data_IF_454451134283
#
_entry.id   IF_454451134283
#
_cell.length_a   1.000
_cell.length_b   1.000
_cell.length_c   1.000
_cell.angle_alpha   90.00
_cell.angle_beta   90.00
_cell.angle_gamma   90.00
#
_symmetry.space_group_name_H-M   'P 1'
#
loop_
_entity.id
_entity.type
_entity.pdbx_description
1 polymer ?
#
# COMPACT_ATOMS: atom_id res chain seq x y z
N UNK A 1 -29.69 -17.54 -32.74
CA UNK A 1 -28.36 -17.29 -32.46
C UNK A 1 -27.43 -17.58 -31.00
N UNK A 2 -26.77 -18.41 -31.50
CA UNK A 2 -26.29 -19.37 -30.32
C UNK A 2 -25.31 -17.55 -29.76
N UNK A 3 -25.92 -17.41 -28.55
CA UNK A 3 -24.42 -16.15 -27.75
C UNK A 3 -23.31 -17.40 -27.71
N UNK A 4 -22.03 -16.75 -28.55
CA UNK A 4 -20.97 -17.24 -28.27
C UNK A 4 -20.12 -16.68 -26.77
N UNK A 5 -20.28 -17.77 -25.89
CA UNK A 5 -19.76 -17.35 -24.64
C UNK A 5 -18.29 -16.63 -25.17
N UNK A 6 -18.57 -15.61 -24.81
CA UNK A 6 -17.22 -14.71 -24.25
C UNK A 6 -15.74 -15.67 -24.00
N UNK A 7 -14.47 -15.64 -24.31
CA UNK A 7 -13.58 -16.23 -23.72
C UNK A 7 -12.73 -15.51 -22.46
N UNK A 8 -13.30 -16.79 -22.10
CA UNK A 8 -12.85 -16.17 -20.48
C UNK A 8 -11.09 -16.91 -20.06
N UNK A 9 -10.34 -16.27 -19.47
CA UNK A 9 -9.29 -16.81 -18.99
C UNK A 9 -9.25 -16.22 -17.55
N UNK A 10 -8.56 -17.10 -16.89
CA UNK A 10 -8.71 -17.65 -15.38
C UNK A 10 -6.85 -17.67 -15.08
N UNK A 11 -6.11 -16.56 -14.16
CA UNK A 11 -4.82 -16.93 -13.88
C UNK A 11 -4.41 -16.99 -12.37
N UNK A 12 -3.88 -17.53 -11.91
CA UNK A 12 -3.44 -17.65 -10.10
C UNK A 12 -2.24 -17.85 -10.22
N UNK A 13 -1.81 -16.49 -8.98
CA UNK A 13 -0.44 -16.30 -8.48
C UNK A 13 -0.55 -16.65 -7.02
N UNK A 14 0.87 -17.11 -6.50
CA UNK A 14 0.93 -16.78 -5.12
C UNK A 14 1.81 -15.63 -4.65
N UNK A 15 1.10 -14.49 -3.89
CA UNK A 15 1.86 -13.53 -3.49
C UNK A 15 1.93 -13.46 -1.70
N UNK A 16 2.97 -13.58 -1.25
CA UNK A 16 3.36 -13.10 0.30
C UNK A 16 4.66 -13.16 0.43
N UNK A 17 5.22 -12.62 1.74
CA UNK A 17 6.64 -12.29 2.30
C UNK A 17 6.94 -13.29 1.90
N UNK A 18 6.89 -14.43 1.93
CA UNK A 18 7.82 -15.68 1.88
C UNK A 18 8.12 -15.74 0.02
N UNK A 19 6.76 -15.11 -0.81
CA UNK A 19 7.51 -15.81 -1.86
C UNK A 19 8.14 -14.25 -2.66
N UNK A 20 7.71 -13.07 -2.11
CA UNK A 20 8.35 -11.81 -2.99
C UNK A 20 8.75 -10.72 -1.29
N UNK A 21 10.05 -11.53 -0.70
CA UNK A 21 9.93 -10.38 0.56
C UNK A 21 10.24 -9.34 0.10
N UNK A 22 10.47 -8.64 -0.64
CA UNK A 22 11.10 -7.06 -0.77
C UNK A 22 9.92 -6.41 -0.86
N UNK A 23 8.36 -7.13 -0.75
CA UNK A 23 7.19 -6.62 -0.30
C UNK A 23 6.96 -6.04 0.67
N UNK A 24 8.02 -6.32 1.78
CA UNK A 24 7.77 -6.17 3.11
C UNK A 24 8.04 -5.03 3.59
N UNK A 25 8.82 -4.29 2.90
CA UNK A 25 8.88 -3.28 2.22
C UNK A 25 8.24 -1.90 1.54
N UNK A 26 6.87 -1.96 1.37
CA UNK A 26 5.78 -1.25 0.98
C UNK A 26 4.67 -1.37 2.49
N UNK A 27 4.97 -0.60 3.26
CA UNK A 27 3.78 -0.58 4.03
C UNK A 27 3.17 1.05 4.61
N UNK A 28 1.57 0.80 4.87
CA UNK A 28 0.61 1.73 4.99
C UNK A 28 0.12 1.47 6.14
N UNK A 29 0.58 2.49 7.08
CA UNK A 29 0.04 2.51 8.36
C UNK A 29 1.81 1.81 9.21
N UNK A 30 0.70 0.28 9.87
CA UNK A 30 1.22 -0.55 10.24
C UNK A 30 1.28 -1.77 9.75
N UNK A 31 0.86 -1.85 8.24
CA UNK A 31 0.53 -3.44 7.55
C UNK A 31 1.72 -3.06 6.53
N UNK A 32 2.39 -4.08 5.91
CA UNK A 32 2.68 -4.50 4.12
C UNK A 32 1.71 -4.63 3.70
N UNK A 33 1.43 -3.91 2.76
CA UNK A 33 -0.01 -3.45 2.14
C UNK A 33 1.09 -4.23 -0.03
N UNK A 34 0.07 -4.79 -0.44
CA UNK A 34 0.71 -4.82 -1.76
C UNK A 34 0.57 -3.39 -2.83
N UNK A 35 1.54 -2.96 -3.28
CA UNK A 35 1.36 -2.17 -3.94
C UNK A 35 1.02 -1.99 -5.37
N UNK A 36 -0.29 -1.05 -5.71
CA UNK A 36 -0.70 -0.55 -6.82
C UNK A 36 0.53 -1.14 -8.61
N UNK A 37 2.02 -0.89 -8.22
CA UNK A 37 2.65 -1.48 -9.03
C UNK A 37 2.47 -2.65 -9.25
N UNK A 38 2.47 -3.72 -8.28
CA UNK A 38 1.94 -5.52 -8.63
C UNK A 38 1.18 -5.43 -9.30
N UNK A 39 -0.10 -4.90 -9.10
CA UNK A 39 -1.12 -5.17 -9.58
C UNK A 39 -1.05 -4.60 -11.17
N UNK A 40 -0.26 -3.58 -11.38
CA UNK A 40 0.27 -2.70 -13.14
C UNK A 40 0.83 -3.75 -13.65
N UNK A 41 2.18 -4.29 -12.94
CA UNK A 41 2.73 -5.66 -13.62
C UNK A 41 1.87 -6.77 -14.00
N UNK A 42 1.20 -7.51 -13.08
CA UNK A 42 0.66 -8.57 -12.98
C UNK A 42 -0.40 -8.54 -14.60
N UNK A 43 -1.14 -7.32 -14.53
CA UNK A 43 -2.13 -6.86 -15.18
C UNK A 43 -1.23 -6.64 -17.11
N UNK A 44 -0.26 -6.11 -17.23
CA UNK A 44 0.67 -5.92 -18.58
C UNK A 44 1.46 -6.61 -18.63
N UNK A 45 1.74 -7.86 -17.73
CA UNK A 45 2.06 -9.46 -18.17
C UNK A 45 1.27 -10.49 -18.81
N UNK A 46 0.24 -10.05 -18.21
CA UNK A 46 -1.42 -11.30 -18.69
C UNK A 46 -1.37 -10.32 -20.16
N UNK A 47 -1.68 -9.10 -20.22
CA UNK A 47 -1.46 -8.47 -21.64
C UNK A 47 -0.65 -8.90 -22.51
N UNK A 48 0.61 -8.81 -22.42
CA UNK A 48 1.65 -10.07 -23.48
C UNK A 48 1.59 -11.15 -23.54
N UNK A 49 1.14 -11.96 -23.11
CA UNK A 49 0.31 -13.05 -23.26
C UNK A 49 -1.12 -13.40 -23.74
N UNK A 50 -1.87 -12.24 -23.49
CA UNK A 50 -3.12 -12.51 -24.50
C UNK A 50 -3.06 -11.86 -25.58
N UNK A 51 -2.01 -10.92 -25.67
CA UNK A 51 -1.46 -9.83 -26.97
C UNK A 51 -0.45 -11.16 -27.91
N UNK A 52 -0.38 -11.73 -27.72
CA UNK A 52 1.02 -12.94 -27.95
C UNK A 52 2.03 -11.81 -28.61
N UNK A 53 2.23 -11.13 -27.77
CA UNK A 53 3.64 -10.37 -27.23
C UNK A 53 3.37 -8.89 -28.76
N UNK A 54 2.13 -8.89 -29.16
CA UNK A 54 1.94 -7.57 -29.38
C UNK A 54 1.89 -6.74 -29.10
N UNK A 55 2.41 -4.98 -29.26
CA UNK A 55 1.79 -3.85 -27.95
C UNK A 55 0.84 -3.85 -27.59
N UNK A 56 0.79 -3.52 -26.23
CA UNK A 56 -0.70 -3.79 -25.45
C UNK A 56 -0.68 -2.26 -24.37
N UNK A 57 -1.53 -1.92 -23.96
CA UNK A 57 -1.64 -1.30 -22.92
C UNK A 57 -2.60 -2.17 -21.86
N UNK A 58 -2.58 -1.39 -20.55
CA UNK A 58 -3.46 -2.01 -19.35
C UNK A 58 -4.03 -0.62 -19.28
N UNK A 59 -5.57 -0.64 -19.48
CA UNK A 59 -6.33 0.90 -19.02
C UNK A 59 -7.29 0.53 -17.93
N UNK A 60 -7.25 1.98 -17.36
CA UNK A 60 -8.93 2.46 -16.32
C UNK A 60 -8.89 1.36 -14.95
N UNK A 61 -7.47 1.15 -14.40
CA UNK A 61 -6.96 0.20 -13.43
C UNK A 61 -7.37 1.24 -12.03
N UNK A 62 -8.35 -0.21 -11.55
CA UNK A 62 -8.86 1.04 -9.92
C UNK A 62 -8.67 -0.04 -8.85
N UNK A 63 -8.40 0.03 -7.44
CA UNK A 63 -8.19 -0.36 -6.48
C UNK A 63 -9.72 -0.42 -6.14
N UNK A 64 -10.15 -1.60 -5.12
CA UNK A 64 -11.35 -1.49 -4.67
C UNK A 64 -10.78 -2.35 -3.12
N UNK A 65 -10.27 -2.78 -2.52
CA UNK A 65 -10.28 -3.36 -2.10
C UNK A 65 -8.80 -3.56 -1.48
N UNK A 66 -8.11 -2.77 -0.24
CA UNK A 66 -6.37 -3.19 0.12
C UNK A 66 -5.59 -4.39 0.27
N UNK A 67 -4.74 -5.29 -0.75
CA UNK A 67 -4.28 -6.57 -0.29
C UNK A 67 -3.24 -6.30 0.90
N UNK A 68 -3.52 -6.88 2.40
CA UNK A 68 -2.53 -6.96 3.20
C UNK A 68 -1.35 -8.05 3.00
N UNK A 69 -0.29 -7.97 3.34
CA UNK A 69 0.37 -9.07 3.10
C UNK A 69 0.31 -9.62 4.53
N UNK A 70 0.77 -10.99 4.20
CA UNK A 70 1.25 -11.71 5.46
C UNK A 70 2.08 -12.80 4.76
N UNK A 71 3.01 -13.18 5.59
CA UNK A 71 4.32 -13.97 6.00
C UNK A 71 4.18 -15.48 5.04
N UNK A 72 2.25 -16.08 4.81
CA UNK A 72 1.88 -16.97 4.52
C UNK A 72 1.80 -15.94 3.12
N UNK A 73 2.21 -16.99 1.84
CA UNK A 73 1.40 -16.60 0.36
C UNK A 73 -0.42 -16.82 0.39
N UNK A 74 -0.75 -15.85 -0.45
CA UNK A 74 -2.20 -16.17 -0.69
C UNK A 74 -2.54 -15.94 -2.09
N UNK A 75 -3.51 -16.90 -2.39
CA UNK A 75 -3.61 -16.72 -4.11
C UNK A 75 -4.26 -15.64 -4.17
N UNK A 76 -3.74 -15.00 -5.92
CA UNK A 76 -4.21 -14.13 -6.12
C UNK A 76 -4.78 -14.92 -7.66
N UNK A 77 -6.13 -14.04 -7.74
CA UNK A 77 -7.03 -14.99 -8.97
C UNK A 77 -7.18 -13.69 -10.02
N UNK A 78 -7.03 -13.73 -11.10
CA UNK A 78 -6.83 -12.83 -12.14
C UNK A 78 -8.33 -13.21 -13.01
N UNK A 79 -9.23 -13.07 -13.57
CA UNK A 79 -10.22 -13.33 -14.29
C UNK A 79 -9.76 -12.37 -15.55
N UNK A 80 -10.29 -12.78 -16.81
CA UNK A 80 -10.07 -12.11 -18.17
C UNK A 80 -11.28 -12.53 -18.97
N UNK A 81 -11.99 -11.09 -19.22
CA UNK A 81 -13.07 -11.50 -19.80
C UNK A 81 -13.13 -11.04 -21.17
N UNK A 82 -12.98 -11.53 -22.16
CA UNK A 82 -13.25 -10.89 -23.78
C UNK A 82 -14.16 -9.89 -23.90
N UNK A 83 -14.16 -8.54 -24.25
CA UNK A 83 -14.99 -7.44 -24.13
C UNK A 83 -15.49 -6.98 -25.68
N UNK A 84 -14.81 -7.31 -26.36
CA UNK A 84 -14.62 -6.79 -28.25
C UNK A 84 -13.23 -7.79 -28.50
N UNK A 85 -12.79 -7.36 -29.76
CA UNK A 85 -11.58 -7.49 -31.15
C UNK A 85 -10.84 -6.54 -30.21
N UNK A 86 -10.06 -7.40 -29.62
CA UNK A 86 -8.48 -6.72 -28.81
C UNK A 86 -8.15 -5.98 -27.61
N UNK A 87 -9.73 -6.31 -27.03
CA UNK A 87 -9.99 -6.07 -25.41
C UNK A 87 -10.78 -7.01 -24.33
N UNK A 88 -10.41 -6.86 -23.14
CA UNK A 88 -10.21 -7.68 -22.52
C UNK A 88 -10.74 -6.86 -21.11
N UNK A 89 -11.82 -6.97 -20.32
CA UNK A 89 -12.06 -6.75 -19.26
C UNK A 89 -10.66 -7.73 -17.98
N UNK A 90 -10.57 -7.25 -17.04
CA UNK A 90 -9.54 -7.83 -16.08
C UNK A 90 -10.57 -7.60 -14.51
N UNK A 91 -10.56 -8.82 -13.50
CA UNK A 91 -10.80 -8.17 -12.49
C UNK A 91 -9.33 -9.11 -11.50
N UNK A 92 -8.75 -8.68 -10.28
CA UNK A 92 -8.12 -8.75 -9.82
C UNK A 92 -8.58 -8.97 -8.13
N UNK A 93 -8.64 -10.57 -7.70
CA UNK A 93 -9.49 -10.83 -6.04
C UNK A 93 -8.18 -11.81 -5.53
N UNK A 94 -8.62 -12.08 -4.53
CA UNK A 94 -7.63 -13.50 -3.82
C UNK A 94 -9.20 -13.81 -3.12
N UNK A 95 -8.67 -15.09 -2.57
CA UNK A 95 -9.46 -16.12 -1.69
C UNK A 95 -9.27 -15.89 -0.41
N UNK A 96 -10.26 -15.63 0.38
CA UNK A 96 -9.92 -15.45 1.89
C UNK A 96 -9.49 -16.76 2.43
N UNK A 97 -8.88 -16.78 3.49
CA UNK A 97 -8.64 -18.32 4.24
C UNK A 97 -9.66 -18.99 5.25
N UNK A 98 -10.55 -17.94 5.36
CA UNK A 98 -12.10 -18.38 5.84
C UNK A 98 -12.62 -19.18 5.49
N UNK A 99 -12.74 -18.93 4.35
CA UNK A 99 -13.98 -19.42 3.10
C UNK A 99 -14.86 -18.57 2.99
N UNK A 100 -14.77 -17.09 3.15
CA UNK A 100 -15.68 -16.17 2.84
C UNK A 100 -15.35 -15.72 1.60
N UNK A 101 -16.37 -14.72 0.86
CA UNK A 101 -15.89 -14.48 -0.35
C UNK A 101 -15.23 -13.69 -1.07
N UNK A 102 -14.43 -13.98 -2.26
CA UNK A 102 -13.77 -13.53 -3.16
C UNK A 102 -13.70 -12.02 -3.16
N UNK A 103 -12.06 -11.66 -2.42
CA UNK A 103 -12.28 -10.15 -1.97
C UNK A 103 -11.57 -9.71 -3.67
N UNK A 104 -12.24 -8.92 -4.13
CA UNK A 104 -11.72 -7.53 -5.35
C UNK A 104 -11.03 -6.49 -4.82
N UNK A 105 -9.51 -7.09 -5.38
CA UNK A 105 -8.58 -5.85 -4.98
C UNK A 105 -8.59 -4.98 -6.67
N UNK A 106 -8.83 -5.73 -7.51
CA UNK A 106 -8.69 -4.49 -8.71
C UNK A 106 -9.55 -4.75 -9.51
N UNK A 107 -9.50 -3.37 -11.01
CA UNK A 107 -10.38 -4.12 -11.92
C UNK A 107 -9.47 -3.05 -13.22
N UNK A 108 -9.69 -3.80 -14.35
CA UNK A 108 -8.96 -2.80 -15.71
C UNK A 108 -10.05 -2.97 -16.57
N UNK A 109 -8.82 -2.63 -17.75
CA UNK A 109 -9.20 -3.55 -19.34
C UNK A 109 -7.72 -3.72 -19.79
N UNK A 110 -7.28 -4.26 -20.52
CA UNK A 110 -6.02 -4.44 -21.45
C UNK A 110 -6.79 -4.36 -22.99
N UNK A 111 -5.97 -3.66 -23.65
CA UNK A 111 -6.40 -3.46 -25.05
C UNK A 111 -4.61 -3.78 -26.09
N UNK A 112 -5.22 -4.35 -26.87
CA UNK A 112 -3.97 -4.95 -27.97
C UNK A 112 -3.89 -3.57 -28.95
N UNK A 113 -3.01 -3.65 -29.88
CA UNK A 113 -3.00 -2.55 -30.59
C UNK A 113 -2.83 -1.00 -30.68
N UNK A 114 -3.15 -0.60 -28.94
CA UNK A 114 -3.49 0.42 -28.57
C UNK A 114 -2.84 1.75 -28.56
N UNK A 115 -0.99 1.35 -28.61
CA UNK A 115 -0.54 2.98 -28.52
C UNK A 115 1.28 2.32 -29.41
N UNK A 116 1.27 3.57 -29.99
CA UNK A 116 2.55 4.32 -30.45
C UNK A 116 3.30 4.95 -29.79
N UNK A 117 4.65 4.54 -29.54
CA UNK A 117 5.92 4.79 -28.16
C UNK A 117 6.08 6.03 -28.90
N UNK A 118 5.56 6.85 -27.85
CA UNK A 118 5.86 8.38 -27.89
C UNK A 118 7.40 8.54 -28.19
N UNK A 119 7.60 9.83 -28.82
CA UNK A 119 8.96 9.96 -29.43
C UNK A 119 9.82 10.35 -28.00
N UNK A 120 11.07 10.35 -28.15
CA UNK A 120 12.09 10.49 -27.41
C UNK A 120 11.99 11.76 -26.63
N UNK A 121 12.41 12.01 -25.36
CA UNK A 121 12.61 12.90 -25.04
C UNK A 121 14.06 13.58 -23.65
N UNK A 122 14.56 14.55 -23.90
CA UNK A 122 15.78 14.81 -22.95
C UNK A 122 15.43 15.02 -21.63
N UNK A 123 15.50 14.44 -20.61
CA UNK A 123 15.89 14.38 -19.26
C UNK A 123 16.76 15.85 -19.29
N UNK A 124 17.45 16.30 -19.75
CA UNK A 124 18.37 17.60 -19.36
C UNK A 124 17.10 18.84 -19.81
N UNK A 125 16.38 18.59 -20.50
CA UNK A 125 15.54 19.95 -20.58
C UNK A 125 14.38 20.20 -19.54
N UNK A 126 14.14 18.96 -19.00
CA UNK A 126 12.95 18.63 -17.61
C UNK A 126 13.75 19.31 -16.48
N UNK A 127 15.01 18.68 -16.54
CA UNK A 127 15.76 18.53 -15.30
C UNK A 127 16.28 20.48 -15.61
N UNK A 128 16.47 20.98 -16.30
CA UNK A 128 16.07 22.82 -16.52
C UNK A 128 14.82 23.52 -15.50
N UNK A 129 13.57 22.54 -16.07
CA UNK A 129 12.35 23.39 -15.30
C UNK A 129 12.29 22.61 -14.32
N UNK A 130 12.58 21.45 -13.72
CA UNK A 130 12.43 21.10 -12.59
C UNK A 130 13.37 21.60 -11.74
N UNK A 131 13.50 23.20 -11.28
CA UNK A 131 14.79 23.69 -10.85
C UNK A 131 15.34 23.09 -9.15
N UNK A 132 14.22 22.99 -8.57
CA UNK A 132 14.58 22.76 -7.13
C UNK A 132 15.24 21.56 -6.73
N UNK A 133 15.89 20.81 -6.09
CA UNK A 133 16.12 19.90 -5.93
C UNK A 133 15.48 19.58 -4.41
N UNK A 134 15.17 18.45 -3.90
CA UNK A 134 14.46 17.67 -3.10
C UNK A 134 15.45 16.18 -2.37
N UNK A 135 16.09 16.48 -1.87
CA UNK A 135 16.80 15.11 -1.40
C UNK A 135 15.71 14.33 -1.04
N UNK A 136 16.30 12.82 -1.78
CA UNK A 136 15.72 11.88 -1.72
C UNK A 136 15.35 10.75 -0.27
N UNK A 137 16.45 11.37 0.82
CA UNK A 137 15.87 10.81 2.24
C UNK A 137 14.67 12.15 2.82
N UNK A 138 14.62 13.00 2.24
CA UNK A 138 13.24 14.04 2.84
C UNK A 138 11.95 13.89 1.85
N UNK A 139 12.72 13.31 0.78
CA UNK A 139 11.45 12.72 0.37
C UNK A 139 10.55 11.07 1.39
N UNK A 140 11.30 10.56 1.62
CA UNK A 140 11.36 9.27 2.32
C UNK A 140 10.51 9.33 3.67
N UNK A 141 11.36 10.42 4.21
CA UNK A 141 11.20 11.35 5.46
C UNK A 141 10.04 11.98 5.37
N UNK A 142 9.22 12.67 4.49
CA UNK A 142 7.82 12.80 4.26
C UNK A 142 6.96 11.79 4.67
N UNK A 143 6.96 10.95 3.68
CA UNK A 143 6.11 9.58 3.51
C UNK A 143 6.12 9.22 4.72
N UNK A 144 7.21 8.99 5.17
CA UNK A 144 7.00 8.08 6.78
C UNK A 144 5.96 9.09 7.68
N UNK A 145 6.67 10.43 7.71
CA UNK A 145 5.64 11.50 8.45
C UNK A 145 4.29 11.26 8.19
N UNK A 146 3.74 10.77 6.64
CA UNK A 146 2.21 10.76 6.28
C UNK A 146 1.95 9.62 6.97
N UNK A 147 2.76 8.34 6.97
CA UNK A 147 2.19 6.83 7.68
C UNK A 147 2.92 6.05 6.13
N UNK A 148 3.68 6.41 5.29
CA UNK A 148 3.54 5.39 3.97
C UNK A 148 5.52 5.26 4.66
N UNK A 149 5.46 4.05 4.97
CA UNK A 149 6.88 3.71 5.05
C UNK A 149 7.05 2.74 3.92
N UNK A 150 8.24 2.83 3.37
CA UNK A 150 9.16 2.37 2.25
C UNK A 150 10.40 2.38 2.68
N UNK A 151 10.57 0.72 2.98
CA UNK A 151 12.41 0.04 3.36
C UNK A 151 13.22 0.20 2.13
N UNK A 152 14.26 -0.33 2.73
CA UNK A 152 15.35 -0.49 1.29
C UNK A 152 14.82 -1.00 0.15
N UNK A 153 13.61 -1.84 -0.09
CA UNK A 153 13.48 -2.66 -1.22
C UNK A 153 12.78 -1.11 -2.03
N UNK A 154 12.26 -0.20 -1.25
CA UNK A 154 11.44 0.62 -2.25
C UNK A 154 12.12 2.12 -2.55
N UNK A 155 13.26 2.19 -1.78
CA UNK A 155 13.84 3.17 -1.95
C UNK A 155 15.24 3.54 -2.81
N UNK A 156 14.46 3.35 -4.39
CA UNK A 156 14.88 3.45 -5.43
C UNK A 156 14.94 4.90 -5.83
N UNK A 157 14.32 6.11 -5.48
CA UNK A 157 14.87 7.69 -6.15
C UNK A 157 16.31 7.60 -5.42
N UNK A 158 17.14 7.72 -6.30
CA UNK A 158 18.16 8.37 -5.91
C UNK A 158 18.42 10.01 -6.22
N UNK A 159 17.98 10.86 -6.82
CA UNK A 159 17.52 12.11 -6.82
C UNK A 159 16.41 12.57 -7.32
N UNK A 160 15.68 13.71 -6.76
CA UNK A 160 14.83 14.01 -6.97
C UNK A 160 14.80 15.40 -6.98
N UNK A 161 13.90 16.11 -8.52
CA UNK A 161 13.76 17.45 -8.66
C UNK A 161 12.60 18.07 -8.63
N UNK A 162 12.44 19.40 -8.84
CA UNK A 162 10.18 19.94 -8.84
C UNK A 162 10.17 21.18 -9.10
N UNK A 163 8.98 21.63 -9.55
CA UNK A 163 8.79 22.38 -9.47
C UNK A 163 6.92 22.73 -9.31
N UNK A 164 6.50 23.68 -8.76
CA UNK A 164 5.14 23.24 -8.87
C UNK A 164 4.41 22.45 -9.68
N UNK A 165 3.69 21.19 -9.43
CA UNK A 165 3.22 20.62 -10.73
C UNK A 165 4.30 19.44 -12.06
N UNK A 166 5.35 19.77 -11.98
CA UNK A 166 6.18 18.73 -11.85
C UNK A 166 7.40 18.32 -11.39
N UNK A 167 8.08 16.87 -11.75
CA UNK A 167 8.95 16.60 -11.14
C UNK A 167 9.58 15.45 -12.12
N UNK A 168 11.09 15.09 -11.75
CA UNK A 168 11.78 14.66 -12.52
C UNK A 168 12.53 13.55 -11.13
N UNK A 169 12.35 12.29 -11.08
CA UNK A 169 13.47 11.57 -9.77
C UNK A 169 14.53 10.46 -10.92
N UNK A 170 14.94 10.37 -10.78
CA UNK A 170 16.09 9.25 -10.98
C UNK A 170 16.42 8.08 -10.29
N UNK A 171 15.54 6.92 -10.92
CA UNK A 171 15.12 5.84 -10.18
C UNK A 171 16.37 5.16 -10.56
N UNK A 172 16.76 3.97 -9.31
CA UNK A 172 17.71 2.91 -9.84
C UNK A 172 17.43 1.32 -8.79
N UNK A 173 16.85 0.35 -9.31
CA UNK A 173 16.97 -0.82 -8.80
C UNK A 173 17.99 -1.23 -7.88
N UNK A 174 17.07 -1.60 -6.59
CA UNK A 174 18.77 -2.09 -5.56
C UNK A 174 19.08 -2.92 -5.87
N UNK A 175 20.45 -3.13 -5.54
CA UNK A 175 21.20 -4.30 -6.17
C UNK A 175 20.49 -6.04 -5.54
N UNK A 176 19.80 -5.68 -4.59
CA UNK A 176 19.29 -6.83 -4.24
C UNK A 176 17.98 -7.51 -5.16
N UNK A 177 17.52 -7.01 -6.17
CA UNK A 177 16.53 -7.41 -6.62
C UNK A 177 17.40 -7.46 -8.19
N UNK A 178 18.12 -7.36 -8.63
CA UNK A 178 18.87 -7.20 -9.85
C UNK A 178 18.70 -7.60 -10.38
N UNK A 179 18.97 -9.48 -9.91
CA UNK A 179 18.82 -10.92 -10.04
C UNK A 179 17.37 -11.31 -10.27
N UNK A 180 16.33 -10.95 -10.48
CA UNK A 180 15.09 -11.04 -10.43
C UNK A 180 14.24 -9.96 -11.69
N UNK A 181 15.38 -8.91 -11.74
CA UNK A 181 14.82 -7.78 -13.06
C UNK A 181 14.64 -7.94 -14.40
N UNK A 182 14.85 -9.63 -14.90
CA UNK A 182 15.01 -9.97 -15.92
C UNK A 182 13.54 -10.68 -16.18
N UNK A 183 13.13 -10.86 -15.44
CA UNK A 183 11.67 -11.24 -15.17
C UNK A 183 10.41 -10.18 -15.38
N UNK A 184 10.66 -9.60 -15.35
CA UNK A 184 9.57 -8.15 -15.39
C UNK A 184 10.01 -6.72 -17.16
N UNK A 185 9.02 -6.25 -17.18
CA UNK A 185 9.17 -5.46 -18.14
C UNK A 185 9.91 -4.37 -17.93
N UNK A 186 9.09 -3.75 -16.42
CA UNK A 186 9.64 -2.70 -15.35
C UNK A 186 9.34 -3.45 -14.15
N UNK A 187 10.58 -3.46 -13.06
CA UNK A 187 10.68 -4.57 -12.06
C UNK A 187 9.19 -3.59 -10.93
N UNK A 188 8.68 -4.41 -10.39
CA UNK A 188 7.17 -3.40 -9.70
C UNK A 188 7.60 -2.26 -8.85
N UNK A 189 8.73 -2.49 -8.46
CA UNK A 189 9.13 -1.52 -7.01
C UNK A 189 10.02 0.01 -7.96
N UNK A 190 10.23 -0.18 -9.48
CA UNK A 190 10.84 1.00 -9.94
C UNK A 190 9.28 1.55 -10.85
N UNK A 191 8.06 0.88 -11.00
CA UNK A 191 7.04 1.46 -10.99
C UNK A 191 6.34 2.44 -9.89
N UNK A 192 6.84 1.44 -8.32
CA UNK A 192 6.24 1.79 -7.75
C UNK A 192 7.02 3.74 -7.43
N UNK A 193 8.19 3.85 -7.30
CA UNK A 193 9.26 4.32 -7.13
C UNK A 193 8.93 5.43 -8.49
N UNK A 194 8.01 5.37 -9.58
CA UNK A 194 7.78 6.49 -10.54
C UNK A 194 6.48 7.09 -9.83
N UNK A 195 5.50 6.04 -9.47
CA UNK A 195 4.06 6.66 -8.57
C UNK A 195 4.82 7.55 -7.19
N UNK A 196 6.48 7.19 -6.63
CA UNK A 196 6.53 8.38 -5.45
C UNK A 196 7.06 9.57 -6.09
N UNK A 197 7.22 9.24 -7.20
CA UNK A 197 8.04 10.89 -7.82
C UNK A 197 6.85 11.86 -7.99
N UNK A 198 5.34 11.23 -8.10
CA UNK A 198 4.15 11.87 -7.83
C UNK A 198 3.90 13.06 -7.20
N UNK A 199 4.58 12.63 -5.78
CA UNK A 199 4.51 13.06 -4.69
C UNK A 199 5.44 14.44 -4.33
N UNK A 200 6.33 14.81 -5.10
CA UNK A 200 7.15 16.07 -5.24
C UNK A 200 6.77 16.63 -6.43
N UNK A 201 5.83 16.34 -7.34
CA UNK A 201 4.72 17.52 -7.85
C UNK A 201 3.84 18.56 -7.18
N UNK A 202 3.63 18.12 -5.74
CA UNK A 202 2.69 19.39 -4.54
C UNK A 202 3.61 19.21 -3.67
N UNK A 203 3.33 20.98 -3.35
CA UNK A 203 4.22 21.14 -1.69
C UNK A 203 4.01 20.05 -0.52
N UNK A 204 4.95 20.47 0.38
CA UNK A 204 4.61 18.98 1.48
C UNK A 204 3.07 19.32 1.86
N UNK A 205 3.02 17.64 2.11
CA UNK A 205 1.62 17.48 2.59
C UNK A 205 1.48 16.89 3.90
N UNK A 206 -0.35 17.23 4.00
CA UNK A 206 0.01 16.44 5.61
C UNK A 206 -0.97 15.84 5.73
N UNK A 207 -2.16 15.75 4.65
CA UNK A 207 -2.88 14.02 4.64
C UNK A 207 -2.31 13.25 3.98
N UNK A 208 -2.69 11.53 4.43
CA UNK A 208 -2.28 10.80 3.62
C UNK A 208 -2.84 10.94 2.17
N UNK A 209 -2.29 10.61 1.03
CA UNK A 209 -2.92 10.39 -0.17
C UNK A 209 -2.38 8.94 -0.53
N UNK A 210 -2.97 8.34 -0.93
CA UNK A 210 -3.06 6.85 -2.07
C UNK A 210 -3.10 7.45 -3.33
N UNK A 211 -2.35 6.47 -4.38
CA UNK A 211 -2.68 5.84 -5.41
C UNK A 211 -3.87 4.81 -5.56
N UNK A 212 -4.92 5.43 -6.15
CA UNK A 212 -6.38 4.40 -5.95
C UNK A 212 -6.65 4.22 -7.68
N UNK A 213 -5.91 4.68 -8.54
CA UNK A 213 -5.91 4.29 -10.36
C UNK A 213 -5.20 4.83 -10.77
N UNK A 214 -5.41 4.20 -12.40
CA UNK A 214 -4.56 4.55 -13.26
C UNK A 214 -5.27 4.54 -14.60
N UNK A 215 -5.30 5.88 -15.24
CA UNK A 215 -5.79 5.46 -16.44
C UNK A 215 -5.12 4.92 -17.53
N UNK A 216 -3.93 4.96 -17.66
CA UNK A 216 -3.10 3.62 -19.13
C UNK A 216 -1.69 3.36 -18.34
N UNK A 217 -1.52 2.36 -18.44
CA UNK A 217 0.15 1.86 -18.69
C UNK A 217 0.41 1.40 -19.64
N UNK A 218 1.38 1.93 -20.07
CA UNK A 218 1.80 1.14 -21.59
C UNK A 218 3.22 1.13 -21.35
N UNK A 219 4.30 -0.11 -21.31
CA UNK A 219 5.54 -0.45 -21.07
C UNK A 219 5.79 -0.63 -22.88
N UNK A 220 7.09 0.14 -23.20
CA UNK A 220 7.34 -0.34 -24.87
C UNK A 220 8.67 -0.72 -24.81
N UNK A 221 9.56 -0.42 -23.41
CA UNK A 221 10.62 -1.56 -23.77
C UNK A 221 10.83 -1.85 -22.30
N UNK A 222 11.70 -3.20 -22.40
CA UNK A 222 12.27 -3.84 -20.68
C UNK A 222 13.40 -2.97 -20.80
N UNK A 223 13.16 -2.69 -19.18
CA UNK A 223 14.48 -2.22 -18.15
C UNK A 223 15.57 -3.19 -18.93
N UNK A 224 16.71 -2.78 -18.52
CA UNK A 224 17.81 -3.56 -18.45
C UNK A 224 18.30 -3.44 -16.89
N UNK A 225 18.79 -4.54 -16.49
CA UNK A 225 19.52 -4.57 -15.21
C UNK A 225 20.19 -3.41 -14.68
N UNK A 226 20.44 -3.09 -14.03
CA UNK A 226 21.05 -1.88 -13.34
C UNK A 226 21.17 -0.87 -13.95
N UNK A 227 20.77 -0.18 -15.09
CA UNK A 227 20.55 0.46 -16.06
C UNK A 227 19.40 1.28 -15.04
N UNK A 228 19.65 2.64 -15.28
CA UNK A 228 18.45 4.26 -14.62
C UNK A 228 17.46 4.45 -15.55
N UNK A 229 16.33 4.38 -14.82
CA UNK A 229 15.18 4.98 -15.43
C UNK A 229 15.16 6.44 -14.56
N UNK A 230 14.45 7.44 -15.40
CA UNK A 230 13.85 8.74 -15.33
C UNK A 230 12.48 9.03 -15.24
N UNK A 231 12.29 8.60 -14.24
CA UNK A 231 10.74 9.37 -14.33
C UNK A 231 10.13 11.05 -14.30
N UNK A 232 9.34 11.20 -15.41
CA UNK A 232 9.04 12.57 -15.12
C UNK A 232 7.48 12.76 -14.69
N UNK A 233 7.08 13.00 -13.90
CA UNK A 233 6.21 13.25 -13.09
C UNK A 233 5.29 14.81 -13.96
N UNK A 234 4.27 14.42 -14.14
CA UNK A 234 3.25 16.15 -14.80
C UNK A 234 2.23 15.77 -14.05
N UNK A 235 1.27 16.93 -13.29
CA UNK A 235 -0.08 16.79 -13.23
C UNK A 235 -0.70 17.33 -13.93
N UNK A 236 -1.85 16.53 -14.34
CA UNK A 236 -2.52 16.60 -15.44
C UNK A 236 -3.93 17.11 -15.03
N UNK A 237 -4.38 16.92 -13.71
CA UNK A 237 -5.93 17.48 -13.16
C UNK A 237 -5.56 17.89 -11.84
N UNK A 238 -5.39 19.33 -11.06
CA UNK A 238 -4.74 19.75 -10.04
C UNK A 238 -5.44 18.72 -9.21
N UNK A 239 -5.55 19.73 -7.33
CA UNK A 239 -6.05 19.34 -6.18
C UNK A 239 -7.50 19.89 -6.71
N UNK A 240 -8.38 18.86 -6.31
CA UNK A 240 -9.45 19.11 -5.96
C UNK A 240 -9.55 19.85 -4.37
N UNK A 241 -11.26 20.00 -4.07
CA UNK A 241 -11.64 20.20 -2.38
C UNK A 241 -11.02 18.61 -1.38
N UNK A 242 -10.99 17.64 -1.53
CA UNK A 242 -10.56 17.02 -0.98
C UNK A 242 -8.67 16.93 -0.48
N UNK A 243 -8.21 17.45 -1.63
CA UNK A 243 -6.53 17.32 -1.92
C UNK A 243 -6.18 16.08 -2.91
N UNK A 244 -7.28 15.22 -3.44
CA UNK A 244 -7.32 14.58 -4.46
C UNK A 244 -6.96 15.41 -5.84
N UNK A 245 -5.80 14.60 -6.40
CA UNK A 245 -5.01 15.01 -8.07
C UNK A 245 -5.31 13.81 -9.16
N UNK A 246 -4.74 14.33 -10.18
CA UNK A 246 -4.26 13.09 -10.84
C UNK A 246 -2.81 13.59 -12.12
N UNK A 247 -2.03 13.36 -11.76
CA UNK A 247 -0.86 12.71 -12.63
C UNK A 247 -0.35 12.08 -13.58
N UNK A 248 0.34 12.03 -14.95
CA UNK A 248 1.10 11.27 -15.81
C UNK A 248 2.51 11.07 -15.12
N UNK A 249 2.91 10.19 -15.53
CA UNK A 249 4.65 9.47 -15.17
C UNK A 249 4.96 9.43 -16.68
N UNK A 250 6.10 9.28 -17.10
CA UNK A 250 6.66 9.07 -18.42
C UNK A 250 7.91 8.30 -17.76
N UNK A 251 8.20 7.03 -18.03
CA UNK A 251 9.65 6.42 -17.78
C UNK A 251 10.86 6.95 -19.05
N UNK A 252 11.75 7.47 -18.64
CA UNK A 252 12.50 7.60 -20.05
C UNK A 252 13.97 6.84 -19.25
N UNK A 253 14.63 5.98 -20.74
CA UNK A 253 16.38 5.47 -20.11
C UNK A 253 17.44 7.31 -19.74
N UNK A 254 18.88 6.65 -19.77
CA UNK A 254 19.43 7.48 -19.94
C UNK A 254 19.91 8.37 -21.13
N UNK A 255 19.08 7.74 -22.11
CA UNK A 255 19.23 8.36 -23.72
C UNK A 255 17.83 8.87 -23.81
N UNK A 256 16.99 9.25 -23.00
CA UNK A 256 15.50 9.82 -23.21
C UNK A 256 14.62 9.23 -24.30
N UNK A 257 15.12 7.85 -24.33
CA UNK A 257 14.02 7.02 -25.09
C UNK A 257 12.66 6.18 -23.93
N UNK A 258 11.75 6.90 -24.22
CA UNK A 258 10.35 6.44 -23.35
C UNK A 258 10.29 4.80 -23.22
N UNK A 259 10.59 4.56 -21.94
CA UNK A 259 10.78 2.86 -21.69
C UNK A 259 9.10 2.82 -21.27
N UNK A 260 8.44 3.49 -20.45
CA UNK A 260 7.10 3.63 -20.20
C UNK A 260 6.21 4.97 -20.41
N UNK A 261 5.25 4.59 -19.78
CA UNK A 261 4.06 6.21 -19.14
C UNK A 261 2.78 5.01 -18.61
N UNK A 262 2.87 5.89 -17.44
CA UNK A 262 1.35 5.78 -16.51
C UNK A 262 0.85 7.03 -16.96
N UNK A 263 -0.80 6.89 -17.05
CA UNK A 263 -1.44 8.13 -17.78
C UNK A 263 -2.42 8.19 -16.32
N UNK A 264 -2.39 9.21 -16.16
CA UNK A 264 -4.01 9.72 -15.18
C UNK A 264 -3.59 8.83 -14.03
N UNK A 265 -2.60 8.55 -13.25
CA UNK A 265 -2.31 7.81 -11.73
C UNK A 265 -3.23 8.86 -10.75
N UNK A 266 -4.26 8.66 -10.14
CA UNK A 266 -5.21 9.13 -9.47
C UNK A 266 -4.27 9.35 -7.38
N UNK A 267 -4.36 10.09 -7.83
CA UNK A 267 -3.82 10.34 -5.90
C UNK A 267 -4.91 10.82 -4.98
N UNK A 268 -5.28 10.06 -4.56
CA UNK A 268 -6.60 10.33 -3.34
C UNK A 268 -6.55 10.50 -2.38
N UNK A 269 -7.23 11.43 -1.48
CA UNK A 269 -6.82 11.72 -0.02
C UNK A 269 -7.84 10.76 0.79
N UNK A 270 -6.92 10.19 1.32
CA UNK A 270 -7.88 8.97 2.62
C UNK A 270 -7.56 9.87 3.58
N UNK A 271 -8.92 9.41 4.26
CA UNK A 271 -9.81 9.88 5.62
C UNK A 271 -8.39 9.27 6.29
N UNK A 272 -7.90 9.47 7.47
CA UNK A 272 -7.47 8.72 8.56
C UNK A 272 -7.66 7.53 8.86
N UNK A 273 -7.71 6.68 8.48
CA UNK A 273 -7.64 5.23 8.68
C UNK A 273 -7.87 5.09 10.19
N UNK A 274 -9.33 4.69 10.59
CA UNK A 274 -9.10 4.51 12.72
C UNK A 274 -7.83 3.75 12.96
N UNK A 275 -7.16 4.53 13.20
CA UNK A 275 -5.43 3.57 13.36
C UNK A 275 -4.28 4.92 12.96
N UNK A 276 -4.61 5.64 12.16
CA UNK A 276 -3.37 6.35 11.90
C UNK A 276 -3.24 7.94 12.56
N UNK A 277 -3.43 8.23 13.72
CA UNK A 277 -3.19 9.37 14.31
C UNK A 277 -2.93 9.13 15.91
N UNK A 278 -1.98 8.84 16.48
CA UNK A 278 -1.88 8.66 18.10
C UNK A 278 -1.09 10.22 17.84
N UNK A 279 -1.94 11.51 18.61
CA UNK A 279 -1.88 12.74 19.17
C UNK A 279 -0.48 12.75 19.94
N UNK A 280 0.81 13.25 19.72
CA UNK A 280 2.04 12.70 20.53
C UNK A 280 1.37 13.96 21.90
N UNK A 281 1.66 13.17 23.35
CA UNK A 281 1.07 13.89 24.43
C UNK A 281 2.26 15.02 24.39
N UNK A 282 1.08 16.15 24.02
CA UNK A 282 2.23 17.36 24.77
C UNK A 282 2.93 17.23 26.53
N UNK A 283 3.71 17.47 27.23
CA UNK A 283 4.27 17.00 28.04
C UNK A 283 3.42 17.72 29.57
N UNK A 284 2.45 17.03 30.23
CA UNK A 284 1.36 17.57 31.22
C UNK A 284 1.64 17.35 32.64
N UNK A 285 1.78 18.68 32.85
CA UNK A 285 1.88 18.83 34.72
C UNK A 285 1.66 17.83 35.62
N UNK A 286 2.58 17.99 36.40
CA UNK A 286 2.22 16.82 37.90
C UNK A 286 0.76 16.66 38.17
N UNK A 287 1.32 15.31 38.10
CA UNK A 287 -0.53 14.96 39.31
C UNK A 287 -1.20 15.83 40.16
N UNK A 288 -2.49 15.34 40.06
CA UNK A 288 -3.89 15.53 40.91
C UNK A 288 -4.77 13.78 40.98
N UNK A 289 -4.89 13.20 42.04
CA UNK A 289 -5.71 12.07 42.19
C UNK A 289 -6.89 12.59 41.86
N UNK A 290 -7.37 11.45 40.82
CA UNK A 290 -8.89 11.18 40.67
C UNK A 290 -8.94 9.81 41.32
N UNK A 291 -10.08 9.63 42.59
CA UNK A 291 -9.94 8.50 42.85
C UNK A 291 -10.55 7.47 41.84
N UNK A 292 -9.57 6.13 41.47
CA UNK A 292 -9.90 5.25 40.79
C UNK A 292 -11.13 4.25 41.67
N UNK A 293 -11.94 4.21 40.91
CA UNK A 293 -12.97 3.31 41.39
C UNK A 293 -12.71 1.61 41.90
N UNK A 294 -12.86 1.20 42.98
CA UNK A 294 -12.37 -0.26 43.42
C UNK A 294 -12.88 -1.15 42.39
N UNK A 295 -14.09 -1.03 41.66
CA UNK A 295 -14.38 -1.81 40.56
C UNK A 295 -13.15 -1.95 39.28
N UNK A 296 -12.70 -0.96 39.20
CA UNK A 296 -11.57 -0.59 37.79
C UNK A 296 -10.58 -1.03 38.59
N UNK A 297 -10.00 -1.09 39.69
CA UNK A 297 -8.62 -2.03 40.20
C UNK A 297 -8.68 -3.03 39.68
N UNK A 298 -10.21 -3.51 39.86
CA UNK A 298 -10.26 -5.11 40.15
C UNK A 298 -10.18 -5.64 38.92
N UNK A 299 -10.43 -4.97 37.74
CA UNK A 299 -10.79 -5.25 36.01
C UNK A 299 -9.34 -5.07 35.95
N UNK A 300 -8.57 -4.14 36.26
CA UNK A 300 -7.06 -4.19 35.58
C UNK A 300 -6.13 -5.09 36.18
N UNK A 301 -6.31 -5.25 37.66
CA UNK A 301 -5.23 -6.65 37.82
C UNK A 301 -5.96 -7.58 37.45
N UNK A 302 -7.28 -8.09 37.02
CA UNK A 302 -7.38 -9.19 36.75
C UNK A 302 -6.43 -9.39 34.74
N UNK A 303 -7.18 -8.26 34.10
CA UNK A 303 -6.60 -8.55 33.15
C UNK A 303 -4.98 -8.38 32.68
N UNK A 304 -4.48 -7.59 33.85
CA UNK A 304 -2.37 -7.99 34.01
C UNK A 304 -2.65 -9.23 34.18
N UNK A 305 -3.28 -9.90 35.64
CA UNK A 305 -2.75 -11.33 35.54
C UNK A 305 -3.31 -12.26 33.98
N UNK A 306 -4.27 -12.18 33.50
CA UNK A 306 -4.45 -13.11 31.92
C UNK A 306 -3.10 -12.84 31.03
N UNK A 307 -2.81 -10.92 30.95
CA UNK A 307 -2.07 -10.92 29.84
C UNK A 307 -0.64 -11.40 30.22
N UNK A 308 0.15 -11.72 31.51
CA UNK A 308 1.39 -12.22 32.05
C UNK A 308 1.17 -13.66 31.68
N UNK A 309 0.46 -14.41 31.88
CA UNK A 309 -0.23 -15.92 31.81
C UNK A 309 0.41 -16.21 30.04
N UNK A 310 -0.47 -15.35 29.37
CA UNK A 310 -0.14 -15.28 27.79
C UNK A 310 0.84 -14.78 26.82
N UNK A 311 1.49 -13.80 27.54
CA UNK A 311 2.23 -13.04 26.73
C UNK A 311 4.15 -13.29 27.79
N UNK A 312 3.67 -14.25 28.81
CA UNK A 312 5.11 -14.67 29.55
C UNK A 312 5.66 -13.68 29.79
N UNK A 313 4.93 -12.17 30.05
CA UNK A 313 6.01 -11.12 30.48
C UNK A 313 6.16 -11.16 31.99
N UNK A 314 6.87 -10.57 32.82
CA UNK A 314 7.54 -10.91 33.98
C UNK A 314 7.28 -9.22 34.80
N UNK A 315 7.19 -8.52 34.20
CA UNK A 315 6.30 -6.61 34.39
C UNK A 315 5.54 -6.42 33.02
N UNK A 316 4.55 -5.24 33.55
CA UNK A 316 3.48 -5.40 32.59
C UNK A 316 3.29 -3.64 33.03
N UNK A 317 3.01 -3.09 32.78
CA UNK A 317 2.30 -1.96 32.97
C UNK A 317 0.72 -1.38 31.73
N UNK A 318 -0.21 -0.54 32.61
CA UNK A 318 -1.13 -0.55 31.69
C UNK A 318 -1.63 0.09 30.67
N UNK A 319 -0.41 0.77 29.83
CA UNK A 319 -0.31 1.53 28.55
C UNK A 319 0.52 0.49 27.78
N UNK A 320 1.06 -0.62 28.83
CA UNK A 320 2.20 -1.51 27.39
C UNK A 320 1.14 -1.67 26.16
N UNK A 321 1.60 -1.56 25.11
CA UNK A 321 0.94 -1.95 23.76
C UNK A 321 0.65 -3.44 23.37
N UNK A 322 -0.15 -4.14 23.65
CA UNK A 322 -0.23 -5.35 23.49
C UNK A 322 0.77 -6.46 22.82
N UNK A 323 1.24 -5.70 21.26
CA UNK A 323 2.03 -5.81 20.48
C UNK A 323 3.25 -6.52 20.36
N UNK A 324 3.59 -5.04 21.42
CA UNK A 324 5.36 -4.76 22.07
C UNK A 324 5.34 -6.00 22.77
N UNK A 325 4.52 -6.31 23.66
CA UNK A 325 4.76 -7.17 24.40
C UNK A 325 4.36 -9.07 23.82
N UNK A 326 4.65 -8.62 22.81
CA UNK A 326 4.65 -10.13 21.45
C UNK A 326 3.39 -10.79 21.70
N UNK A 327 2.26 -9.99 21.82
CA UNK A 327 0.51 -10.17 21.47
C UNK A 327 0.92 -10.82 19.85
N UNK A 328 0.01 -11.66 19.67
CA UNK A 328 -0.70 -11.56 18.26
C UNK A 328 -1.97 -12.15 17.91
N UNK A 329 -3.05 -12.95 17.25
CA UNK A 329 -4.25 -12.93 16.87
C UNK A 329 -4.38 -14.09 17.88
N UNK A 330 -3.63 -15.57 17.86
CA UNK A 330 -3.84 -16.50 18.85
C UNK A 330 -3.81 -15.97 19.91
N UNK A 331 -2.86 -15.30 20.43
CA UNK A 331 -2.85 -14.94 22.24
C UNK A 331 -4.02 -13.77 22.49
N UNK A 332 -3.94 -12.73 21.89
CA UNK A 332 -5.92 -12.11 21.65
C UNK A 332 -6.52 -13.18 21.49
N UNK A 333 -7.17 -13.80 20.53
CA UNK A 333 -8.18 -15.12 20.77
C UNK A 333 -8.70 -15.90 22.55
N UNK A 334 -6.89 -15.91 22.96
CA UNK A 334 -7.05 -16.43 24.28
C UNK A 334 -7.31 -16.18 25.63
N UNK A 335 -6.71 -14.23 25.76
CA UNK A 335 -7.01 -13.44 26.45
C UNK A 335 -8.69 -13.08 26.62
N UNK A 336 -8.80 -13.11 25.52
CA UNK A 336 -10.71 -12.89 25.37
C UNK A 336 -11.24 -14.19 25.94
N UNK A 337 -10.97 -15.06 25.18
CA UNK A 337 -11.56 -16.35 25.88
C UNK A 337 -11.65 -16.41 27.76
N UNK A 338 -10.28 -16.21 28.29
CA UNK A 338 -9.96 -16.27 29.67
C UNK A 338 -10.75 -15.10 30.11
N UNK A 339 -10.74 -13.68 29.74
CA UNK A 339 -11.20 -12.89 30.31
C UNK A 339 -12.71 -13.01 30.24
N UNK A 340 -13.65 -13.27 29.38
CA UNK A 340 -14.81 -14.02 29.47
C UNK A 340 -15.32 -14.79 30.50
N UNK A 341 -14.32 -15.83 30.78
CA UNK A 341 -14.50 -16.89 31.55
C UNK A 341 -13.94 -16.33 32.98
N UNK A 342 -13.84 -15.13 33.16
CA UNK A 342 -13.29 -14.66 34.10
C UNK A 342 -14.37 -13.12 34.58
N UNK A 343 -15.37 -13.56 33.88
CA UNK A 343 -16.72 -12.69 33.95
C UNK A 343 -16.83 -11.24 33.23
N UNK A 344 -15.53 -11.07 32.03
CA UNK A 344 -15.56 -9.66 31.92
C UNK A 344 -15.54 -10.38 30.19
N UNK A 345 -16.69 -9.92 29.60
CA UNK A 345 -16.83 -10.39 28.10
C UNK A 345 -16.21 -9.20 26.89
N UNK A 346 -14.98 -9.80 26.77
CA UNK A 346 -14.09 -9.33 25.63
C UNK A 346 -13.69 -10.03 23.97
N UNK A 347 -14.43 -9.44 23.42
CA UNK A 347 -13.99 -10.47 21.83
C UNK A 347 -11.82 -10.37 21.40
N UNK A 348 -11.76 -10.89 20.66
CA UNK A 348 -10.56 -10.68 20.40
C UNK A 348 -10.40 -9.80 19.72
N UNK A 349 -11.01 -8.74 19.02
CA UNK A 349 -11.40 -7.69 18.06
C UNK A 349 -11.35 -6.19 19.38
N UNK A 350 -12.22 -6.36 20.59
CA UNK A 350 -12.10 -5.65 21.72
C UNK A 350 -10.16 -5.49 22.12
N UNK A 351 -9.94 -6.41 21.94
CA UNK A 351 -8.14 -6.87 22.71
C UNK A 351 -7.53 -6.06 21.30
N UNK A 352 -7.90 -6.25 20.00
CA UNK A 352 -6.81 -5.53 18.69
C UNK A 352 -6.94 -4.72 18.55
N UNK A 353 -8.03 -3.74 19.03
CA UNK A 353 -8.57 -2.19 18.90
C UNK A 353 -8.12 -1.59 20.06
N UNK A 354 -8.42 -2.09 21.65
CA UNK A 354 -8.17 -1.23 22.53
C UNK A 354 -6.52 -1.92 23.30
N UNK A 355 -5.76 -1.84 22.47
CA UNK A 355 -4.47 -2.44 22.72
C UNK A 355 -3.57 -2.35 23.75
N UNK A 356 -3.87 -1.90 24.84
CA UNK A 356 -3.62 -1.85 26.26
C UNK A 356 -4.76 -2.21 27.02
N UNK A 357 -3.76 -2.54 28.43
CA UNK A 357 -5.08 -3.03 29.64
C UNK A 357 -5.99 -1.79 30.15
N UNK A 358 -5.02 -0.37 30.11
CA UNK A 358 -5.83 0.72 30.25
C UNK A 358 -6.71 1.10 29.29
N UNK A 359 -6.50 1.03 28.34
CA UNK A 359 -8.15 1.18 27.08
C UNK A 359 -9.03 -0.19 27.37
N UNK A 360 -8.88 -1.14 27.44
CA UNK A 360 -9.65 -2.18 27.72
C UNK A 360 -10.46 -1.97 28.96
N UNK A 361 -9.81 -1.38 30.08
CA UNK A 361 -10.52 -1.10 31.44
C UNK A 361 -11.62 0.35 31.10
N UNK A 362 -11.30 0.92 30.65
CA UNK A 362 -11.98 2.49 29.91
C UNK A 362 -13.30 1.97 29.25
N UNK A 363 -12.95 0.62 28.01
CA UNK A 363 -14.33 0.48 27.29
C UNK A 363 -15.39 -0.31 28.30
N UNK A 364 -14.23 -1.28 29.53
CA UNK A 364 -15.45 -1.74 29.94
C UNK A 364 -16.14 -1.31 30.92
N UNK A 365 -15.50 -0.52 31.75
CA UNK A 365 -16.51 0.81 32.86
C UNK A 365 -17.49 0.94 31.91
N UNK A 366 -17.25 2.00 30.56
CA UNK A 366 -17.96 2.65 29.68
C UNK A 366 -19.35 1.61 29.19
N UNK A 367 -18.88 0.27 28.87
CA UNK A 367 -20.21 -0.62 28.50
C UNK A 367 -20.58 -0.55 29.92
N UNK A 368 -20.53 -0.81 31.21
CA UNK A 368 -21.17 -0.90 32.30
C UNK A 368 -22.39 0.14 32.88
N UNK A 369 -21.92 1.46 32.42
CA UNK A 369 -22.08 2.70 32.37
C UNK A 369 -23.89 2.68 31.67
N UNK A 370 -23.28 2.10 30.50
CA UNK A 370 -24.67 2.06 29.62
C UNK A 370 -25.63 1.26 29.85
N UNK A 371 -25.49 0.07 30.69
CA UNK A 371 -25.98 -0.79 31.03
C UNK A 371 -27.05 -0.88 32.23
N UNK A 372 -26.15 0.35 33.39
CA UNK A 372 -26.85 0.43 34.64
C UNK A 372 -28.31 2.04 34.05
#
# INVERSE_FOLDING_TARGET
>A
MTQAIAPVINHTFQIGLRTAPYLADHRVGHGAILPLATYLDLSFTLGTIVSKDQPCAVEQIRLHEMHILHETPRTLNIALVATEENAWQFEIGSQPSDGSNQALHATGMLRVDSTARPSARTHAGIRARCNELRPAAEHYAAMEALGIHYGPSFHVIESLWRTDGEALGQLRLPYALEGEARLYHVHPVLLDGAIQSIMATQPPETALKLPVAVQTLALYAKAKPGARLWAHSQVVSPPDVTGSFSADVTLLDDDGAVVGLLGGVLIQSVQAMPGAAVPRPAPRPAANGSRQDASTVHVEATLRAIWREFLEVRELDAHDPFFELGGDSITASQIADKSTRSGYQLSPLDILEHQTIAALVAMIAARKDLAS
#
